data_IF_360917460096
#
_entry.id   IF_360917460096
#
_cell.length_a   1.000
_cell.length_b   1.000
_cell.length_c   1.000
_cell.angle_alpha   90.00
_cell.angle_beta   90.00
_cell.angle_gamma   90.00
#
_symmetry.space_group_name_H-M   'P 1'
#
loop_
_entity.id
_entity.type
_entity.pdbx_description
1 polymer ?
#
# COMPACT_ATOMS: atom_id res chain seq x y z
N UNK A 1 10.77 -15.39 6.14
CA UNK A 1 9.33 -14.64 5.47
C UNK A 1 9.14 -13.19 5.99
N UNK A 2 8.68 -13.03 7.22
CA UNK A 2 8.30 -11.43 7.94
C UNK A 2 8.98 -10.18 7.18
N UNK A 3 10.68 -10.70 7.10
CA UNK A 3 11.58 -9.60 6.53
C UNK A 3 11.46 -8.97 5.13
N UNK A 4 10.85 -10.68 4.11
CA UNK A 4 10.95 -10.50 2.84
C UNK A 4 9.61 -9.21 2.48
N UNK A 5 8.42 -9.66 3.26
CA UNK A 5 7.38 -9.15 2.93
C UNK A 5 7.20 -7.83 3.55
N UNK A 6 7.73 -7.16 5.02
CA UNK A 6 8.85 -5.76 4.77
C UNK A 6 8.80 -4.75 3.79
N UNK A 7 10.27 -6.52 3.05
CA UNK A 7 10.85 -5.25 1.98
C UNK A 7 10.14 -4.94 1.00
N UNK A 8 9.02 -6.14 0.73
CA UNK A 8 7.96 -5.70 -0.43
C UNK A 8 7.02 -4.50 0.17
N UNK A 9 6.79 -4.34 1.17
CA UNK A 9 6.37 -3.19 1.50
C UNK A 9 7.12 -2.23 1.09
N UNK A 10 8.42 -1.49 2.09
CA UNK A 10 8.86 -0.66 1.14
C UNK A 10 8.89 -0.67 -0.07
N UNK A 11 9.41 -1.27 -0.61
CA UNK A 11 9.92 -1.35 -2.35
C UNK A 11 8.49 -0.92 -2.85
N UNK A 12 7.24 -1.19 -2.84
CA UNK A 12 5.76 -0.60 -2.82
C UNK A 12 5.93 0.71 -2.50
N UNK A 13 5.91 0.69 -1.13
CA UNK A 13 6.14 2.83 -0.95
C UNK A 13 7.05 3.56 -1.99
N UNK A 14 7.93 2.74 -1.70
CA UNK A 14 8.98 3.55 -2.61
C UNK A 14 8.86 3.85 -3.99
N UNK A 15 8.24 3.21 -4.99
CA UNK A 15 7.74 2.97 -6.05
C UNK A 15 6.61 4.14 -6.22
N UNK A 16 5.63 3.70 -5.26
CA UNK A 16 4.21 4.72 -5.10
C UNK A 16 4.93 6.46 -5.03
N UNK A 17 6.24 6.55 -4.09
CA UNK A 17 6.33 8.03 -3.93
C UNK A 17 7.54 8.52 -5.24
N UNK A 18 7.92 7.65 -5.51
CA UNK A 18 8.78 7.45 -6.72
C UNK A 18 7.74 7.97 -8.16
N UNK A 19 6.29 7.50 -8.50
CA UNK A 19 5.50 7.79 -9.18
C UNK A 19 5.16 9.17 -9.21
N UNK A 20 4.76 9.51 -7.78
CA UNK A 20 4.12 10.89 -7.66
C UNK A 20 5.24 12.19 -7.74
N UNK A 21 5.99 11.69 -7.64
CA UNK A 21 7.45 12.66 -7.41
C UNK A 21 7.68 12.70 -9.52
N UNK A 22 7.47 11.51 -10.24
CA UNK A 22 7.60 11.32 -11.67
C UNK A 22 6.33 12.55 -12.46
N UNK A 23 5.30 12.40 -11.79
CA UNK A 23 4.01 13.04 -11.93
C UNK A 23 4.62 14.52 -12.76
N UNK A 24 5.52 15.32 -11.36
CA UNK A 24 5.85 16.66 -11.92
C UNK A 24 6.95 16.54 -12.41
N UNK A 25 7.99 15.85 -12.54
CA UNK A 25 9.36 15.93 -12.70
C UNK A 25 9.52 15.62 -14.23
N UNK A 26 9.17 14.55 -14.74
CA UNK A 26 8.59 14.14 -16.22
C UNK A 26 7.67 12.73 -16.16
N UNK A 27 6.42 13.40 -16.26
CA UNK A 27 5.40 12.66 -16.80
C UNK A 27 5.38 11.76 -17.96
N UNK A 28 6.11 12.16 -19.00
CA UNK A 28 6.74 11.06 -20.46
C UNK A 28 7.15 9.68 -19.68
N UNK A 29 7.90 9.85 -18.48
CA UNK A 29 8.67 8.51 -17.91
C UNK A 29 7.53 7.64 -17.50
N UNK A 30 6.27 8.35 -17.09
CA UNK A 30 4.79 7.51 -16.19
C UNK A 30 4.57 6.30 -17.42
N UNK A 31 4.38 6.72 -19.08
CA UNK A 31 4.21 6.22 -19.84
C UNK A 31 5.38 5.25 -20.35
N UNK A 32 6.07 4.96 -19.65
CA UNK A 32 7.00 3.65 -19.86
C UNK A 32 6.18 2.22 -19.28
N UNK A 33 6.11 1.53 -20.49
CA UNK A 33 5.46 0.39 -19.91
C UNK A 33 6.13 -0.44 -18.44
N UNK A 34 7.19 0.06 -18.22
CA UNK A 34 7.93 -0.73 -16.91
C UNK A 34 7.16 -0.18 -15.85
N UNK A 35 6.81 1.02 -15.92
CA UNK A 35 6.21 1.58 -14.49
C UNK A 35 4.74 1.86 -14.55
N UNK A 36 4.31 1.27 -15.34
CA UNK A 36 2.90 1.06 -15.88
C UNK A 36 2.37 -0.48 -14.90
N UNK A 37 3.54 -1.30 -14.98
CA UNK A 37 3.73 -2.82 -14.82
C UNK A 37 3.76 -3.37 -13.53
N UNK A 38 5.07 -2.14 -13.01
CA UNK A 38 5.40 -2.23 -11.46
C UNK A 38 4.40 -2.50 -10.56
N UNK A 39 3.81 -1.11 -10.52
CA UNK A 39 2.69 -1.62 -9.29
C UNK A 39 1.93 -3.05 -9.76
N UNK A 40 1.17 -3.52 -10.50
CA UNK A 40 0.59 -4.58 -10.48
C UNK A 40 1.53 -6.11 -9.82
N UNK A 41 2.56 -6.24 -10.38
CA UNK A 41 3.31 -7.19 -10.13
C UNK A 41 3.80 -6.88 -8.61
N UNK A 42 4.19 -5.72 -7.95
CA UNK A 42 4.62 -5.75 -6.59
C UNK A 42 3.49 -6.01 -5.90
N UNK A 43 2.06 -5.69 -6.31
CA UNK A 43 1.54 -5.41 -5.36
C UNK A 43 0.28 -7.03 -5.15
N UNK A 44 1.08 -7.94 -6.30
CA UNK A 44 0.45 -9.37 -6.46
C UNK A 44 1.28 -10.39 -5.36
N UNK A 45 2.91 -9.21 -5.57
CA UNK A 45 3.81 -10.08 -4.50
C UNK A 45 3.39 -9.94 -3.22
N UNK A 46 3.13 -8.60 -3.03
CA UNK A 46 3.07 -7.88 -1.53
C UNK A 46 1.88 -8.91 -1.04
N UNK A 47 0.91 -9.20 -2.08
CA UNK A 47 -0.79 -9.77 -1.29
C UNK A 47 -0.45 -11.20 -1.30
N UNK A 48 0.36 -11.76 -2.16
CA UNK A 48 0.88 -13.10 -2.41
C UNK A 48 1.94 -13.64 -0.29
N UNK A 49 2.42 -12.28 -0.56
CA UNK A 49 3.51 -12.77 0.90
C UNK A 49 3.12 -12.54 2.35
N UNK A 50 1.78 -11.50 1.66
CA UNK A 50 0.60 -11.12 3.19
C UNK A 50 -0.37 -12.84 3.43
N UNK A 51 -0.39 -13.26 2.06
CA UNK A 51 -1.27 -14.63 2.48
C UNK A 51 -0.64 -15.93 3.06
N UNK A 52 0.91 -15.89 2.30
CA UNK A 52 1.28 -17.36 3.10
C UNK A 52 2.08 -16.71 4.14
N UNK A 53 1.82 -15.17 4.77
CA UNK A 53 2.52 -15.07 6.28
C UNK A 53 1.06 -15.39 7.22
N UNK A 54 -0.05 -14.82 7.00
CA UNK A 54 -1.03 -15.41 7.42
C UNK A 54 -1.53 -17.15 7.71
N UNK A 55 -1.51 -17.56 6.35
CA UNK A 55 -0.99 -19.29 6.81
C UNK A 55 -0.26 -19.74 7.97
N UNK A 56 1.12 -19.30 7.86
CA UNK A 56 2.11 -19.66 8.34
C UNK A 56 2.45 -18.89 9.95
N UNK A 57 1.34 -18.49 10.50
CA UNK A 57 1.05 -17.46 11.55
C UNK A 57 -0.05 -18.01 12.31
N UNK A 58 -1.14 -19.17 11.35
CA UNK A 58 -2.12 -19.43 12.11
C UNK A 58 -3.35 -18.62 12.39
N UNK A 59 -3.07 -17.35 12.16
CA UNK A 59 -3.89 -15.62 12.50
C UNK A 59 -5.18 -16.45 11.83
N UNK A 60 -5.87 -17.42 10.79
CA UNK A 60 -6.58 -17.15 10.69
C UNK A 60 -7.98 -17.95 12.07
N UNK A 61 -7.35 -18.54 12.79
CA UNK A 61 -7.77 -19.75 14.40
C UNK A 61 -7.95 -18.46 15.19
N UNK A 62 -7.52 -17.11 14.75
CA UNK A 62 -7.47 -16.62 15.82
C UNK A 62 -8.05 -14.78 15.47
N UNK A 63 -8.65 -14.01 16.06
CA UNK A 63 -9.11 -13.00 15.39
C UNK A 63 -8.60 -12.20 14.07
N UNK A 64 -9.23 -12.51 13.49
CA UNK A 64 -8.69 -11.99 11.81
C UNK A 64 -9.36 -10.95 11.94
N UNK A 65 -10.05 -10.07 12.19
CA UNK A 65 -10.48 -8.76 11.81
C UNK A 65 -9.16 -7.86 11.44
N UNK A 66 -8.01 -7.90 12.20
CA UNK A 66 -6.66 -6.97 11.75
C UNK A 66 -6.60 -7.09 9.95
N UNK A 67 -6.52 -8.52 9.95
CA UNK A 67 -6.23 -8.60 8.10
C UNK A 67 -6.86 -8.18 7.56
N UNK A 68 -8.52 -8.17 7.83
CA UNK A 68 -9.70 -7.96 7.28
C UNK A 68 -9.44 -6.21 6.84
N UNK A 69 -9.25 -5.57 8.00
CA UNK A 69 -9.05 -4.20 8.03
C UNK A 69 -7.68 -4.27 7.16
N UNK A 70 -6.90 -4.21 7.05
CA UNK A 70 -5.22 -4.37 6.28
C UNK A 70 -5.92 -4.25 4.68
N UNK A 71 -6.41 -5.22 4.73
CA UNK A 71 -6.92 -5.39 2.66
C UNK A 71 -8.01 -4.04 2.81
N UNK A 72 -9.01 -3.82 3.52
CA UNK A 72 -10.06 -2.51 3.15
C UNK A 72 -9.08 -1.47 2.98
N UNK A 73 -8.33 -1.37 3.92
CA UNK A 73 -6.90 -0.17 4.15
C UNK A 73 -6.36 -0.52 2.47
N UNK A 74 -5.86 -1.05 2.42
CA UNK A 74 -5.15 -1.51 1.02
C UNK A 74 -5.61 -1.39 -0.12
N UNK A 75 -6.94 -1.36 -0.46
CA UNK A 75 -7.74 -0.71 -1.40
C UNK A 75 -8.22 0.73 -1.17
N UNK A 76 -8.52 1.03 -0.20
CA UNK A 76 -8.16 2.80 0.36
C UNK A 76 -6.88 3.60 -0.44
N UNK A 77 -5.79 2.64 -0.12
CA UNK A 77 -4.46 3.37 -0.39
C UNK A 77 -4.58 3.59 -2.30
N UNK A 78 -4.85 2.25 -2.66
CA UNK A 78 -4.81 1.91 -4.11
C UNK A 78 -5.69 3.02 -4.48
N UNK A 79 -6.63 3.42 -4.54
CA UNK A 79 -7.94 4.11 -4.65
C UNK A 79 -7.42 5.87 -4.64
N UNK A 80 -6.70 6.04 -3.29
CA UNK A 80 -6.13 7.63 -3.51
C UNK A 80 -5.20 7.50 -4.11
N UNK A 81 -4.17 6.44 -4.73
CA UNK A 81 -2.74 6.64 -5.09
C UNK A 81 -3.18 6.90 -6.78
N UNK A 82 -4.36 6.27 -7.33
CA UNK A 82 -5.23 6.52 -8.67
C UNK A 82 -5.59 8.23 -8.48
N UNK A 83 -6.10 8.33 -7.51
CA UNK A 83 -6.43 9.82 -7.45
C UNK A 83 -5.74 10.73 -7.18
N UNK A 84 -4.64 10.66 -6.85
CA UNK A 84 -3.04 11.50 -6.50
C UNK A 84 -2.42 11.43 -8.20
N UNK A 85 -2.93 10.50 -8.87
CA UNK A 85 -2.38 10.39 -10.64
C UNK A 85 -3.01 11.30 -11.51
N UNK A 86 -4.43 11.30 -11.55
CA UNK A 86 -5.58 11.47 -12.10
C UNK A 86 -5.68 12.92 -12.15
N UNK A 87 -5.77 13.54 -10.53
CA UNK A 87 -6.03 15.15 -10.17
C UNK A 87 -4.63 15.90 -10.19
N UNK A 88 -4.91 17.38 -10.38
CA UNK A 88 -3.98 18.32 -10.13
C UNK A 88 -4.24 19.53 -9.18
N UNK A 89 -3.54 20.23 -8.53
CA UNK A 89 -3.44 21.36 -7.78
C UNK A 89 -3.55 20.73 -6.27
N UNK A 90 -4.47 21.44 -5.75
CA UNK A 90 -4.65 20.69 -4.74
C UNK A 90 -5.31 19.33 -4.02
N UNK A 91 -6.08 19.03 -4.69
CA UNK A 91 -6.83 18.10 -4.59
C UNK A 91 -5.73 16.43 -4.56
N UNK A 92 -4.88 16.81 -5.85
CA UNK A 92 -3.74 15.92 -6.10
C UNK A 92 -3.24 15.66 -4.81
N UNK A 93 -2.63 17.00 -3.94
CA UNK A 93 -1.74 16.52 -2.17
C UNK A 93 -2.83 16.45 -1.44
N UNK A 94 -4.02 16.34 -1.48
CA UNK A 94 -4.82 16.04 -0.30
C UNK A 94 -4.93 14.42 -0.68
N UNK A 95 -5.35 13.81 -1.45
CA UNK A 95 -5.25 12.37 -2.22
C UNK A 95 -3.82 11.56 -1.60
N UNK A 96 -2.63 12.44 -1.93
CA UNK A 96 -1.55 12.41 -1.44
C UNK A 96 -1.02 12.08 -0.12
N UNK A 97 -1.48 13.11 1.00
CA UNK A 97 -1.98 12.73 2.07
C UNK A 97 -2.42 12.06 3.23
N UNK A 98 -3.58 11.85 2.02
CA UNK A 98 -4.47 10.65 2.51
C UNK A 98 -3.86 9.29 2.17
N UNK A 99 -3.10 8.76 1.48
CA UNK A 99 -2.73 7.81 0.95
C UNK A 99 -1.04 7.70 1.77
N UNK A 100 -0.63 8.59 2.04
CA UNK A 100 0.31 8.25 3.10
C UNK A 100 -0.29 7.78 4.87
N UNK A 101 -1.57 8.98 4.98
CA UNK A 101 -1.98 8.51 6.30
C UNK A 101 -2.02 7.09 6.73
N UNK A 102 -2.90 6.68 5.16
CA UNK A 102 -3.70 5.03 4.65
C UNK A 102 -2.23 4.43 5.41
N UNK A 103 -1.26 4.56 4.30
CA UNK A 103 0.06 3.87 4.95
C UNK A 103 0.54 3.45 6.49
N UNK A 104 0.51 4.68 6.94
CA UNK A 104 0.85 4.80 7.81
C UNK A 104 -0.29 3.87 9.24
N UNK A 105 -1.38 3.74 9.18
CA UNK A 105 -2.30 3.33 9.22
C UNK A 105 -1.97 1.48 9.40
N UNK A 106 -1.88 1.31 8.05
CA UNK A 106 -1.51 -0.24 7.78
C UNK A 106 -0.34 -0.71 8.56
N UNK A 107 0.57 0.15 8.33
CA UNK A 107 1.91 0.14 9.38
C UNK A 107 1.48 -0.35 10.73
N UNK A 108 0.65 0.20 11.11
CA UNK A 108 0.13 0.23 12.79
C UNK A 108 -0.50 -0.77 13.19
N UNK A 109 -1.59 -1.01 12.31
CA UNK A 109 -2.10 -2.51 11.97
C UNK A 109 -1.03 -3.30 12.15
N UNK A 110 -0.02 -3.65 11.50
CA UNK A 110 1.09 -4.54 11.49
C UNK A 110 1.29 -4.85 12.68
N UNK A 111 2.30 -3.67 13.50
CA UNK A 111 2.31 -4.50 14.94
C UNK A 111 1.20 -4.18 15.59
N UNK A 112 0.24 -3.69 15.86
CA UNK A 112 -0.41 -4.02 16.84
C UNK A 112 -1.19 -5.17 17.01
N UNK A 113 -1.35 -5.54 15.65
CA UNK A 113 -2.59 -6.61 15.10
C UNK A 113 -3.91 -6.44 15.71
N UNK A 114 -4.27 -4.87 16.24
CA UNK A 114 -5.49 -4.67 16.95
C UNK A 114 -6.04 -3.22 15.74
N UNK A 115 -7.48 -3.90 15.21
CA UNK A 115 -8.16 -2.78 14.51
C UNK A 115 -8.72 -1.51 14.95
N UNK A 116 -8.68 -1.81 16.13
CA UNK A 116 -9.33 -0.19 16.91
C UNK A 116 -7.98 0.44 17.59
N UNK A 117 -8.48 1.95 17.72
CA UNK A 117 -7.81 2.64 18.37
C UNK A 117 -7.64 2.86 19.52
N UNK A 118 -8.81 2.57 20.07
CA UNK A 118 -9.09 2.49 21.59
C UNK A 118 -10.29 1.01 21.74
N UNK A 119 -9.21 0.24 22.11
CA UNK A 119 -9.99 -0.97 23.13
C UNK A 119 -8.89 -1.86 23.58
#
# INVERSE_FOLDING_TARGET
>A
MKHIHLLFVAIVTLTFLGRVALTKFRPELLEHKWVKLSPHILASLLLLSGIVLVFQGNWLANDYGWIVAKLFLMVAFIGLGVMTMREQGQKRWMAFAGALFILFYIIKIAFTKQIFFFI
#
